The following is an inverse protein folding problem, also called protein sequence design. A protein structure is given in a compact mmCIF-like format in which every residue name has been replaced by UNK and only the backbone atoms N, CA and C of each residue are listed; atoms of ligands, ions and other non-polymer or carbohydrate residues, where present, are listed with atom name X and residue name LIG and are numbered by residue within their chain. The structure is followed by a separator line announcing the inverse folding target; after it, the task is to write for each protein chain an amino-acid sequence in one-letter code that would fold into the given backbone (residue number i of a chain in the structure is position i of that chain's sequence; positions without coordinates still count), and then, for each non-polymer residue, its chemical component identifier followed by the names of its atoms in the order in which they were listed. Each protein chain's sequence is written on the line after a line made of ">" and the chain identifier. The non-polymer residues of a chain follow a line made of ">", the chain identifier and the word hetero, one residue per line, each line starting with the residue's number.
data_IF_719988622531
#
_entry.id   IF_719988622531
#
_cell.length_a   1.000
_cell.length_b   1.000
_cell.length_c   1.000
_cell.angle_alpha   90.00
_cell.angle_beta   90.00
_cell.angle_gamma   90.00
#
_symmetry.space_group_name_H-M   'P 1'
#
loop_
_entity.id
_entity.type
_entity.pdbx_description
1 polymer ?
#
# COMPACT_ATOMS: atom_id res chain seq x y z
N UNK A 1 -19.29 -23.00 0.05
CA UNK A 1 -18.04 -23.65 -0.71
C UNK A 1 -17.53 -22.59 -0.36
N UNK A 2 -16.42 -22.61 1.32
CA UNK A 2 -15.28 -21.56 1.72
C UNK A 2 -14.54 -20.87 0.59
N UNK A 3 -14.19 -20.23 0.86
CA UNK A 3 -13.56 -19.28 -0.25
C UNK A 3 -11.68 -19.78 -0.27
N UNK A 4 -11.68 -20.73 -1.30
CA UNK A 4 -10.55 -21.48 -1.18
C UNK A 4 -9.30 -20.39 -1.45
N UNK A 5 -8.21 -20.56 -0.58
CA UNK A 5 -7.11 -19.67 -0.37
C UNK A 5 -6.07 -19.53 -1.74
N UNK A 6 -6.23 -18.98 -2.30
CA UNK A 6 -5.29 -19.37 -3.69
C UNK A 6 -3.48 -19.55 -3.18
N UNK A 7 -2.88 -20.49 -4.51
CA UNK A 7 -1.99 -21.46 -4.57
C UNK A 7 -0.34 -20.38 -3.71
N UNK A 8 -0.64 -19.38 -4.64
CA UNK A 8 0.48 -17.94 -3.75
C UNK A 8 -0.02 -17.70 -2.53
N UNK A 9 -1.08 -17.25 -2.73
CA UNK A 9 -1.41 -16.93 -1.00
C UNK A 9 -0.98 -18.02 -0.27
N UNK A 10 -1.40 -19.12 -0.22
CA UNK A 10 -0.88 -20.11 0.13
C UNK A 10 0.35 -20.12 1.25
N UNK A 11 1.34 -20.04 -0.19
CA UNK A 11 2.87 -19.97 0.21
C UNK A 11 3.37 -18.86 0.44
N UNK A 12 2.72 -17.69 0.15
CA UNK A 12 2.93 -16.37 1.36
C UNK A 12 2.74 -16.65 2.65
N UNK A 13 1.05 -16.95 2.99
CA UNK A 13 1.65 -17.78 4.42
C UNK A 13 2.14 -18.18 5.07
N UNK A 14 2.74 -19.48 4.56
CA UNK A 14 3.63 -20.21 5.03
C UNK A 14 5.48 -19.71 4.98
N UNK A 15 5.68 -18.74 4.25
CA UNK A 15 6.45 -18.02 4.45
C UNK A 15 6.66 -16.91 5.57
N UNK A 16 5.48 -16.06 6.00
CA UNK A 16 4.92 -15.59 6.70
C UNK A 16 4.90 -16.22 8.01
N UNK A 17 4.61 -17.48 8.22
CA UNK A 17 5.07 -17.87 9.16
C UNK A 17 5.97 -18.77 10.31
N UNK A 18 6.85 -18.69 8.88
CA UNK A 18 8.24 -19.11 9.35
C UNK A 18 9.08 -17.46 9.69
N UNK A 19 8.85 -16.44 9.32
CA UNK A 19 9.26 -15.18 9.35
C UNK A 19 8.65 -14.98 10.60
N UNK A 20 7.20 -15.23 11.35
CA UNK A 20 7.16 -15.29 13.00
C UNK A 20 7.75 -15.70 14.00
N UNK A 21 8.15 -16.74 13.37
CA UNK A 21 9.34 -17.73 14.39
C UNK A 21 10.34 -17.06 14.56
N UNK A 22 10.81 -16.09 13.62
CA UNK A 22 11.98 -14.93 13.98
C UNK A 22 11.40 -14.53 14.88
N UNK A 23 12.74 -13.69 15.65
CA UNK A 23 12.65 -12.87 16.86
C UNK A 23 12.08 -11.25 16.12
N UNK A 24 11.26 -10.54 16.62
CA UNK A 24 10.32 -9.26 16.06
C UNK A 24 11.34 -8.21 16.53
N UNK A 25 11.66 -8.04 15.12
CA UNK A 25 12.35 -6.91 15.31
C UNK A 25 12.16 -5.40 15.90
N UNK A 26 13.50 -5.27 16.92
CA UNK A 26 13.02 -3.92 17.84
C UNK A 26 13.49 -2.39 17.44
N UNK A 27 12.18 -1.71 17.38
CA UNK A 27 12.20 -0.19 17.14
C UNK A 27 12.92 0.61 18.54
N UNK A 28 13.94 1.07 17.73
CA UNK A 28 14.79 2.18 18.70
C UNK A 28 14.26 3.65 18.33
N UNK A 29 13.37 4.66 19.19
CA UNK A 29 13.99 5.78 19.04
C UNK A 29 15.16 6.70 18.59
N UNK A 30 15.04 7.72 17.76
CA UNK A 30 16.18 8.54 17.16
C UNK A 30 15.80 10.12 17.52
N UNK A 31 16.99 10.58 17.28
CA UNK A 31 16.21 11.97 16.51
C UNK A 31 16.92 11.83 15.06
N UNK A 32 16.10 12.32 13.97
CA UNK A 32 16.27 12.77 12.66
C UNK A 32 17.81 13.67 12.83
N UNK A 33 18.47 13.05 11.57
CA UNK A 33 19.54 13.49 11.50
C UNK A 33 19.28 14.76 10.30
N UNK A 34 20.61 15.76 10.22
CA UNK A 34 20.20 16.66 9.14
C UNK A 34 20.08 16.33 7.66
N UNK A 35 20.59 15.23 7.68
CA UNK A 35 20.12 14.65 5.68
C UNK A 35 18.81 13.70 5.56
N UNK A 36 18.76 13.33 6.80
CA UNK A 36 17.05 12.96 7.37
C UNK A 36 16.27 14.29 7.00
N UNK A 37 16.18 15.23 7.29
CA UNK A 37 15.75 16.49 7.22
C UNK A 37 15.53 16.80 6.14
N UNK A 38 16.93 16.95 5.53
CA UNK A 38 17.36 17.55 4.62
C UNK A 38 16.30 16.72 3.17
N UNK A 39 16.53 15.60 3.42
CA UNK A 39 15.63 14.41 2.34
C UNK A 39 13.83 14.82 2.63
N UNK A 40 13.58 14.79 3.74
CA UNK A 40 12.17 15.46 3.84
C UNK A 40 11.69 16.57 3.37
N UNK A 41 12.53 17.70 3.50
CA UNK A 41 12.20 18.86 3.16
C UNK A 41 12.30 18.75 1.45
N UNK A 42 13.34 18.18 0.49
CA UNK A 42 13.26 18.20 -0.80
C UNK A 42 12.22 17.45 -1.22
N UNK A 43 11.50 16.34 -0.60
CA UNK A 43 10.60 15.57 -0.70
C UNK A 43 9.59 16.33 -0.72
N UNK A 44 9.24 16.65 0.64
CA UNK A 44 7.97 17.43 0.68
C UNK A 44 8.13 19.02 -0.03
N UNK A 45 8.61 19.93 -0.66
CA UNK A 45 8.77 20.57 -1.75
C UNK A 45 8.81 20.41 -3.15
N UNK A 46 9.57 19.17 -3.55
CA UNK A 46 9.43 19.10 -4.97
C UNK A 46 7.81 18.91 -5.19
N UNK A 47 7.81 19.07 -6.73
CA UNK A 47 6.51 18.67 -7.23
C UNK A 47 6.15 17.72 -7.76
N UNK A 48 5.40 16.81 -7.62
CA UNK A 48 5.10 15.44 -7.53
C UNK A 48 3.85 14.84 -8.72
N UNK A 49 3.53 14.49 -9.76
CA UNK A 49 2.77 13.92 -10.30
C UNK A 49 1.62 12.86 -9.97
N UNK A 50 2.56 12.11 -8.68
CA UNK A 50 1.69 11.41 -8.01
C UNK A 50 1.45 12.07 -6.93
N UNK A 51 1.88 13.12 -6.18
CA UNK A 51 1.20 13.94 -4.92
C UNK A 51 0.62 14.89 -5.64
N UNK A 52 -0.68 15.41 -6.24
CA UNK A 52 -1.10 16.47 -7.13
C UNK A 52 -2.11 17.05 -5.74
N UNK A 53 -2.31 16.52 -4.68
CA UNK A 53 -3.15 17.46 -3.36
C UNK A 53 -1.59 18.54 -2.74
N UNK A 54 -0.83 17.95 -3.37
CA UNK A 54 0.33 18.60 -2.63
C UNK A 54 0.57 18.09 -0.76
N UNK A 55 -0.28 17.24 -0.31
CA UNK A 55 -0.11 16.52 0.81
C UNK A 55 1.07 16.69 1.92
N UNK A 56 1.67 16.11 0.93
CA UNK A 56 4.05 16.18 1.76
C UNK A 56 3.92 18.05 2.33
N UNK A 57 3.90 18.85 1.35
CA UNK A 57 4.29 20.10 1.57
C UNK A 57 3.39 20.63 2.25
N UNK A 58 2.13 20.66 2.27
CA UNK A 58 0.95 20.88 2.98
C UNK A 58 1.15 20.40 4.69
N UNK A 59 1.52 19.37 5.04
CA UNK A 59 2.07 19.03 6.12
C UNK A 59 3.36 19.10 6.49
N UNK A 60 4.53 19.20 6.11
CA UNK A 60 5.49 19.95 6.06
C UNK A 60 5.72 21.26 6.19
N UNK A 61 4.64 22.39 5.69
CA UNK A 61 4.52 23.73 5.67
C UNK A 61 3.18 24.02 7.48
N UNK A 62 3.46 22.87 7.73
CA UNK A 62 2.26 23.17 9.29
C UNK A 62 3.18 23.85 10.10
N UNK A 63 2.46 24.18 11.19
CA UNK A 63 3.77 24.96 12.41
C UNK A 63 3.60 23.66 13.31
N UNK A 64 2.75 22.88 13.77
CA UNK A 64 2.23 22.09 14.72
C UNK A 64 2.79 20.55 14.40
N UNK A 65 3.78 20.64 12.91
CA UNK A 65 3.85 19.34 12.71
C UNK A 65 5.02 18.23 13.84
N UNK A 66 5.32 17.66 13.55
CA UNK A 66 6.35 16.53 13.95
C UNK A 66 7.39 15.73 13.46
N UNK A 67 8.22 15.66 13.45
CA UNK A 67 9.24 14.54 13.15
C UNK A 67 9.59 13.85 13.89
N UNK A 68 9.53 12.34 13.99
CA UNK A 68 9.73 11.24 14.81
C UNK A 68 10.63 10.30 13.55
N UNK A 69 11.85 9.53 14.01
CA UNK A 69 12.56 8.82 13.29
C UNK A 69 12.29 7.27 14.50
N UNK A 70 12.19 6.34 13.98
CA UNK A 70 12.65 5.81 14.69
C UNK A 70 13.64 4.43 13.66
N UNK A 71 14.16 3.70 14.48
CA UNK A 71 15.37 2.56 13.39
C UNK A 71 15.20 0.97 14.12
N UNK A 72 15.00 0.09 12.62
CA UNK A 72 15.19 -1.14 13.61
C UNK A 72 16.00 -1.73 12.40
N UNK A 73 16.67 -3.03 12.94
CA UNK A 73 17.59 -3.18 11.77
C UNK A 73 17.44 -3.64 10.53
N UNK A 74 16.19 -3.18 10.21
CA UNK A 74 15.75 -3.76 8.73
C UNK A 74 15.54 -2.07 7.78
N UNK A 75 15.72 -1.22 8.50
CA UNK A 75 15.39 0.22 7.93
C UNK A 75 15.22 1.75 8.91
N UNK A 76 15.06 2.39 8.48
CA UNK A 76 14.41 3.47 9.37
C UNK A 76 13.22 3.98 8.52
N UNK A 77 12.53 4.53 9.64
CA UNK A 77 11.15 5.47 9.45
C UNK A 77 11.18 6.60 9.80
N UNK A 78 10.94 7.59 8.75
CA UNK A 78 10.81 9.16 9.08
C UNK A 78 9.45 9.47 8.85
N UNK A 79 8.44 9.82 10.59
CA UNK A 79 7.72 9.89 10.23
C UNK A 79 6.97 11.74 10.45
N UNK A 80 6.81 12.19 9.44
CA UNK A 80 6.22 13.99 9.75
C UNK A 80 4.36 13.19 9.48
N UNK A 81 4.29 14.44 10.71
CA UNK A 81 2.67 14.28 11.07
C UNK A 81 2.02 15.41 12.05
N UNK A 82 1.08 15.80 11.73
CA UNK A 82 -0.10 16.71 12.16
C UNK A 82 -0.71 16.14 13.61
N UNK A 83 -0.04 15.96 14.90
CA UNK A 83 -0.49 15.55 16.20
C UNK A 83 -0.40 13.99 15.98
N UNK A 84 -1.24 13.12 16.95
CA UNK A 84 -0.93 11.83 17.18
C UNK A 84 -1.72 11.05 15.49
N UNK A 85 -0.05 10.22 15.17
CA UNK A 85 -0.29 9.13 13.93
C UNK A 85 -0.62 7.88 14.73
N UNK A 86 -1.30 6.68 14.01
CA UNK A 86 -1.10 4.96 14.38
C UNK A 86 0.16 4.48 13.67
N UNK A 87 1.21 4.43 13.68
CA UNK A 87 1.89 3.83 12.84
C UNK A 87 2.01 2.17 13.18
N UNK A 88 1.50 1.21 12.62
CA UNK A 88 1.54 -0.12 13.00
C UNK A 88 2.88 -0.96 13.18
N UNK A 89 3.77 -0.47 13.94
CA UNK A 89 5.35 -0.72 14.10
C UNK A 89 5.73 -1.97 14.19
N UNK A 90 4.92 -2.49 15.00
CA UNK A 90 4.90 -4.54 14.80
C UNK A 90 5.08 -4.85 13.27
N UNK A 91 3.70 -4.61 12.58
CA UNK A 91 3.78 -4.89 11.35
C UNK A 91 4.50 -4.41 10.50
N UNK A 92 4.92 -3.08 10.54
CA UNK A 92 5.87 -2.39 9.49
C UNK A 92 7.72 -3.27 10.02
N UNK A 93 7.55 -3.66 10.87
CA UNK A 93 8.80 -4.19 11.08
C UNK A 93 9.26 -5.23 10.47
N UNK A 94 7.84 -6.29 10.68
CA UNK A 94 7.71 -7.51 9.99
C UNK A 94 7.57 -7.43 8.50
N UNK A 95 6.97 -6.50 7.72
CA UNK A 95 7.30 -6.05 6.50
C UNK A 95 8.82 -5.67 5.77
N UNK A 96 9.49 -5.02 6.87
CA UNK A 96 11.12 -4.54 6.62
C UNK A 96 11.67 -5.79 7.04
N UNK A 97 11.40 -7.01 7.66
CA UNK A 97 11.89 -7.81 7.88
C UNK A 97 11.89 -9.18 6.82
N UNK A 98 10.63 -9.05 6.11
CA UNK A 98 10.36 -9.99 4.86
C UNK A 98 11.15 -9.57 3.64
N UNK A 99 11.47 -8.28 3.53
CA UNK A 99 12.02 -7.86 2.33
C UNK A 99 13.70 -7.69 2.41
N UNK A 100 14.39 -7.62 3.97
CA UNK A 100 15.35 -8.04 4.06
C UNK A 100 16.70 -7.42 3.49
N UNK A 101 16.43 -6.00 3.44
CA UNK A 101 17.13 -4.61 3.23
C UNK A 101 17.07 -3.68 4.41
N UNK A 102 18.18 -2.30 4.58
CA UNK A 102 17.90 -1.50 4.88
C UNK A 102 17.36 -0.25 4.16
N UNK A 103 16.17 -0.03 4.20
CA UNK A 103 15.09 1.47 3.75
C UNK A 103 15.03 1.91 4.65
N UNK A 104 14.89 3.32 4.07
CA UNK A 104 14.93 4.83 4.59
C UNK A 104 13.27 4.86 4.35
N UNK A 105 12.13 4.82 5.03
CA UNK A 105 10.97 5.29 4.59
C UNK A 105 10.64 6.83 4.97
N UNK A 106 10.21 7.58 4.26
CA UNK A 106 9.80 9.36 4.88
C UNK A 106 8.12 9.03 4.46
N UNK A 107 7.73 9.23 5.76
CA UNK A 107 6.13 8.42 5.91
C UNK A 107 5.60 10.10 6.44
N UNK A 108 4.48 10.92 5.33
CA UNK A 108 4.02 12.01 5.50
C UNK A 108 2.60 11.38 5.84
N UNK A 109 2.45 11.47 7.25
CA UNK A 109 1.06 10.91 7.75
C UNK A 109 -0.03 11.70 7.62
N UNK A 110 -0.33 12.50 6.24
CA UNK A 110 -1.94 13.40 6.06
C UNK A 110 -2.93 12.96 6.04
N UNK A 111 -3.57 12.69 7.23
CA UNK A 111 -5.28 12.76 7.29
C UNK A 111 -6.07 13.29 6.12
N UNK A 112 -5.83 12.60 4.99
CA UNK A 112 -6.35 12.61 3.52
C UNK A 112 -6.80 11.61 2.91
N UNK A 113 -8.18 11.55 2.97
CA UNK A 113 -8.86 9.89 2.56
C UNK A 113 -9.00 10.22 1.09
N UNK A 114 -8.84 8.94 0.44
CA UNK A 114 -9.28 8.49 -0.78
C UNK A 114 -10.63 8.70 -0.93
N UNK A 115 -11.15 9.59 -2.14
CA UNK A 115 -12.22 9.74 -2.14
C UNK A 115 -12.42 9.61 -3.81
N UNK A 116 -13.10 8.77 -4.27
CA UNK A 116 -13.78 8.79 -5.54
C UNK A 116 -14.42 10.44 -6.21
N UNK A 117 -13.91 10.68 -7.21
CA UNK A 117 -14.25 12.51 -7.86
C UNK A 117 -16.40 11.60 -7.89
N UNK A 118 -16.76 13.05 -8.75
CA UNK A 118 -17.99 12.83 -9.20
C UNK A 118 -18.01 11.85 -10.49
N UNK A 119 -19.22 11.55 -10.45
CA UNK A 119 -19.67 10.42 -11.42
C UNK A 119 -19.33 11.25 -12.94
N UNK A 120 -19.07 9.92 -13.66
CA UNK A 120 -18.28 10.41 -14.96
C UNK A 120 -17.00 11.58 -15.25
N UNK A 121 -16.58 11.52 -13.86
CA UNK A 121 -14.63 12.20 -13.71
C UNK A 121 -14.27 11.32 -14.08
N UNK A 122 -12.87 11.51 -14.53
CA UNK A 122 -11.97 10.80 -14.22
C UNK A 122 -11.01 10.36 -12.67
N UNK A 123 -11.12 8.98 -12.69
CA UNK A 123 -9.92 8.61 -11.30
C UNK A 123 -8.76 8.91 -11.04
N UNK A 124 -7.72 10.12 -11.11
CA UNK A 124 -6.45 10.33 -11.31
C UNK A 124 -5.94 10.10 -10.15
N UNK A 125 -5.01 10.38 -10.27
CA UNK A 125 -3.95 10.04 -8.92
C UNK A 125 -4.17 10.94 -7.36
N UNK A 126 -4.86 12.33 -7.51
CA UNK A 126 -4.85 12.81 -6.32
C UNK A 126 -6.38 11.81 -5.75
N UNK A 127 -6.74 11.13 -5.86
CA UNK A 127 -7.80 10.41 -5.22
C UNK A 127 -7.75 8.63 -5.10
N UNK A 128 -6.23 8.33 -5.23
CA UNK A 128 -6.01 6.58 -5.28
C UNK A 128 -4.54 6.89 -4.92
N UNK A 129 -3.39 7.89 -5.13
CA UNK A 129 -2.27 7.49 -4.61
C UNK A 129 -1.39 7.83 -3.61
N UNK A 130 -0.80 7.09 -2.78
CA UNK A 130 -0.45 7.61 -1.58
C UNK A 130 1.18 7.22 -1.37
N UNK A 131 1.81 7.50 -2.22
CA UNK A 131 3.13 6.81 -2.03
C UNK A 131 4.14 6.73 -3.30
N UNK A 132 5.25 6.81 -3.75
CA UNK A 132 5.94 6.65 -4.76
C UNK A 132 7.42 6.53 -4.10
N UNK A 133 7.68 5.38 -4.80
CA UNK A 133 9.52 4.70 -4.87
C UNK A 133 10.87 5.39 -6.19
N UNK A 134 11.57 5.53 -6.24
CA UNK A 134 12.58 4.76 -7.46
C UNK A 134 13.32 3.38 -7.49
N UNK A 135 12.58 2.93 -8.72
CA UNK A 135 12.76 1.18 -8.88
C UNK A 135 14.34 1.13 -8.17
N UNK A 136 14.28 -0.47 -7.26
CA UNK A 136 15.91 -0.10 -7.02
C UNK A 136 16.25 0.44 -5.92
N UNK A 137 15.73 1.43 -5.53
CA UNK A 137 16.16 2.80 -4.20
C UNK A 137 15.83 2.46 -3.18
N UNK A 138 15.94 1.80 -1.91
CA UNK A 138 16.09 1.44 -0.96
C UNK A 138 16.36 2.97 0.36
N UNK A 139 17.01 3.88 -0.09
CA UNK A 139 17.55 4.86 -0.29
C UNK A 139 16.06 6.24 0.65
N UNK A 140 15.09 6.39 -0.21
CA UNK A 140 13.84 6.77 -0.06
C UNK A 140 12.50 6.34 -0.48
N UNK A 141 11.81 5.64 0.14
CA UNK A 141 10.53 5.43 0.04
C UNK A 141 9.48 6.05 0.69
N UNK A 142 8.61 7.00 -0.36
CA UNK A 142 7.64 8.27 0.19
C UNK A 142 6.11 7.13 0.10
N UNK A 143 5.65 7.40 1.25
CA UNK A 143 4.37 7.49 1.79
C UNK A 143 3.79 8.61 2.29
N UNK A 144 2.80 8.82 1.84
CA UNK A 144 2.19 10.06 2.29
C UNK A 144 1.02 10.63 2.10
N UNK A 145 -0.07 9.35 2.57
CA UNK A 145 -1.39 9.42 3.55
C UNK A 145 -1.32 8.53 4.50
N UNK A 146 -2.08 8.50 5.56
CA UNK A 146 -2.23 7.95 6.78
C UNK A 146 -3.24 6.54 6.24
N UNK A 147 -4.20 7.00 5.34
CA UNK A 147 -5.20 6.02 4.73
C UNK A 147 -4.09 4.68 3.85
N UNK A 148 -4.42 3.56 4.38
CA UNK A 148 -3.79 2.55 3.76
C UNK A 148 -1.98 2.51 3.34
N UNK A 149 -1.46 3.52 4.39
CA UNK A 149 -0.09 3.61 4.52
C UNK A 149 0.58 2.24 4.52
N UNK A 150 0.36 1.33 5.22
CA UNK A 150 0.70 -0.26 5.18
C UNK A 150 0.45 -1.20 3.94
N UNK A 151 -0.21 -0.77 3.33
CA UNK A 151 -0.35 -1.01 1.72
C UNK A 151 0.60 -0.56 0.56
N UNK A 152 0.27 0.61 0.98
CA UNK A 152 1.53 1.57 0.20
C UNK A 152 2.97 1.21 0.09
N UNK A 153 3.28 0.65 1.44
CA UNK A 153 4.43 0.80 2.02
C UNK A 153 4.88 -0.43 1.50
N UNK A 154 4.16 -1.50 1.51
CA UNK A 154 4.59 -2.87 0.61
C UNK A 154 4.70 -2.42 -0.77
N UNK A 155 3.70 -1.71 -1.56
CA UNK A 155 3.79 -1.66 -2.96
C UNK A 155 5.06 -0.94 -2.96
N UNK A 156 5.38 0.07 -2.50
CA UNK A 156 6.93 0.64 -3.24
C UNK A 156 7.75 -0.15 -2.54
N UNK A 157 7.92 -0.70 -1.27
CA UNK A 157 9.09 -1.10 -1.40
C UNK A 157 9.17 -2.82 -2.10
N UNK A 158 8.39 -3.07 -2.84
CA UNK A 158 8.52 -4.02 -4.09
C UNK A 158 9.31 -3.46 -5.17
N UNK A 159 9.13 -2.10 -5.24
CA UNK A 159 9.65 -1.05 -6.42
C UNK A 159 11.25 -1.24 -5.86
N UNK A 160 11.26 -0.41 -4.44
CA UNK A 160 12.75 -0.34 -3.95
C UNK A 160 13.74 -1.32 -4.13
N UNK A 161 12.82 -3.09 -4.24
CA UNK A 161 13.60 -3.81 -4.12
C UNK A 161 13.89 -4.62 -5.58
N UNK A 162 13.52 -4.06 -6.82
CA UNK A 162 13.57 -4.46 -8.27
C UNK A 162 12.90 -5.70 -8.40
N UNK A 163 11.52 -5.79 -7.95
CA UNK A 163 10.58 -7.05 -8.07
C UNK A 163 9.80 -6.38 -9.20
N UNK A 164 9.93 -5.41 -10.24
CA UNK A 164 9.39 -5.01 -11.00
C UNK A 164 9.12 -6.01 -12.11
N UNK A 165 8.15 -6.87 -12.74
CA UNK A 165 8.26 -7.33 -13.66
C UNK A 165 9.18 -7.00 -14.99
N UNK A 166 10.07 -8.08 -15.30
CA UNK A 166 10.89 -7.12 -17.06
C UNK A 166 9.94 -6.91 -17.99
N UNK A 167 10.50 -6.24 -18.79
CA UNK A 167 9.86 -5.55 -19.89
C UNK A 167 8.28 -6.17 -20.14
N UNK A 168 7.85 -5.06 -19.56
CA UNK A 168 6.45 -4.71 -19.39
C UNK A 168 6.04 -3.06 -19.22
N UNK A 169 4.68 -2.49 -19.52
CA UNK A 169 4.39 -1.15 -19.89
C UNK A 169 4.44 -0.41 -18.32
N UNK A 170 4.37 0.32 -18.10
CA UNK A 170 3.99 0.79 -16.36
C UNK A 170 3.20 0.80 -16.16
N UNK A 171 1.64 0.71 -16.98
CA UNK A 171 -0.22 0.35 -16.79
C UNK A 171 0.49 -1.38 -15.86
N UNK A 172 1.25 -2.50 -16.60
CA UNK A 172 1.40 -3.68 -16.46
C UNK A 172 1.78 -4.32 -15.17
N UNK A 173 3.18 -2.65 -14.82
CA UNK A 173 3.74 -3.21 -13.57
C UNK A 173 3.35 -2.83 -12.48
N UNK A 174 2.69 -1.80 -12.33
CA UNK A 174 1.64 -1.21 -11.54
C UNK A 174 0.52 -2.28 -11.23
N UNK A 175 -0.25 -2.44 -11.98
CA UNK A 175 -1.25 -4.00 -12.30
C UNK A 175 -0.38 -5.01 -11.41
N UNK A 176 0.85 -5.40 -11.50
CA UNK A 176 1.46 -6.38 -10.84
C UNK A 176 1.99 -6.50 -9.50
N UNK A 177 2.35 -5.37 -9.20
CA UNK A 177 2.86 -5.27 -8.19
C UNK A 177 1.33 -4.25 -7.22
N UNK A 178 1.03 -4.18 -7.51
CA UNK A 178 -0.37 -3.99 -6.98
C UNK A 178 -1.19 -5.08 -6.22
N UNK A 179 -1.14 -6.11 -7.22
CA UNK A 179 -1.83 -7.08 -6.79
C UNK A 179 -0.64 -8.13 -6.16
N UNK A 180 0.02 -7.77 -6.14
CA UNK A 180 1.46 -8.76 -4.90
C UNK A 180 1.05 -8.21 -3.52
N UNK A 181 0.96 -6.67 -3.65
CA UNK A 181 0.96 -5.65 -2.09
C UNK A 181 0.00 -6.51 -1.47
N UNK A 182 -1.49 -6.47 -2.32
CA UNK A 182 -2.50 -6.82 -1.58
C UNK A 182 -2.46 -8.68 -1.02
N UNK A 183 -2.00 -9.16 -1.65
CA UNK A 183 -1.09 -10.64 -1.58
C UNK A 183 -0.76 -10.44 -0.40
N UNK A 184 0.31 -9.96 0.07
CA UNK A 184 1.41 -9.96 0.81
C UNK A 184 0.94 -9.28 1.82
N UNK A 185 -0.01 -8.10 1.49
CA UNK A 185 -0.42 -8.02 2.97
C UNK A 185 -1.32 -8.38 3.86
N UNK A 186 -2.32 -9.57 3.23
CA UNK A 186 -2.85 -10.38 3.20
C UNK A 186 -2.26 -11.20 3.96
N UNK A 187 -1.00 -11.78 3.74
CA UNK A 187 -0.07 -13.11 4.07
C UNK A 187 0.30 -12.46 5.54
N UNK A 188 0.95 -11.49 5.54
CA UNK A 188 1.33 -10.81 6.92
C UNK A 188 0.39 -10.52 8.20
N UNK A 189 -0.83 -9.78 7.62
CA UNK A 189 -2.20 -10.17 8.60
C UNK A 189 -2.55 -11.48 8.98
N UNK A 190 -2.28 -12.23 8.33
CA UNK A 190 -2.65 -13.87 8.81
C UNK A 190 -1.82 -14.13 9.67
N UNK A 191 -0.65 -13.37 10.00
CA UNK A 191 0.32 -14.24 11.00
C UNK A 191 0.66 -15.70 10.44
N UNK A 192 0.60 -16.05 9.70
CA UNK A 192 0.76 -17.48 9.27
C UNK A 192 -0.31 -18.58 8.60
N UNK A 193 -1.59 -17.51 9.78
CA UNK A 193 -2.71 -18.23 9.88
C UNK A 193 -3.55 -18.76 8.41
N UNK A 194 -3.60 -19.90 7.78
CA UNK A 194 -4.12 -19.84 6.58
C UNK A 194 -5.05 -19.89 6.93
N UNK A 195 -6.50 -20.39 7.87
CA UNK A 195 -7.98 -20.21 8.27
C UNK A 195 -7.78 -18.33 8.16
N UNK A 196 -6.64 -17.57 8.52
CA UNK A 196 -7.26 -16.09 8.88
C UNK A 196 -7.14 -15.51 7.37
N UNK A 197 -6.24 -16.12 6.92
CA UNK A 197 -5.62 -15.92 5.79
C UNK A 197 -7.23 -15.95 4.45
N UNK A 198 -7.45 -16.89 4.75
CA UNK A 198 -9.17 -17.25 3.82
C UNK A 198 -10.17 -16.33 4.03
N UNK A 199 -10.01 -15.79 5.30
CA UNK A 199 -10.93 -15.04 5.89
C UNK A 199 -11.30 -13.30 5.61
N UNK A 200 -9.74 -12.99 5.22
CA UNK A 200 -9.37 -11.69 4.88
C UNK A 200 -9.05 -11.64 3.21
N UNK A 201 -8.81 -12.89 2.77
CA UNK A 201 -8.87 -12.72 1.27
C UNK A 201 -10.34 -12.84 0.84
N UNK A 202 -11.47 -13.12 1.75
CA UNK A 202 -12.90 -13.20 1.55
C UNK A 202 -13.05 -11.89 1.61
N UNK A 203 -12.90 -10.95 2.28
CA UNK A 203 -13.29 -9.48 2.22
C UNK A 203 -12.58 -9.19 1.67
N UNK A 204 -11.36 -8.76 1.43
CA UNK A 204 -10.62 -8.36 -0.14
C UNK A 204 -10.84 -8.63 -1.68
N UNK A 205 -11.57 -9.99 -1.66
CA UNK A 205 -12.03 -10.17 -2.88
C UNK A 205 -13.39 -10.03 -3.14
N UNK A 206 -14.06 -9.14 -2.12
CA UNK A 206 -15.65 -8.52 -2.29
C UNK A 206 -15.47 -6.78 -2.44
N UNK A 207 -14.29 -6.39 -1.64
CA UNK A 207 -13.82 -5.20 -1.90
C UNK A 207 -13.12 -5.01 -3.41
N UNK A 208 -12.55 -5.66 -3.74
CA UNK A 208 -12.24 -5.86 -5.30
C UNK A 208 -12.98 -5.79 -6.26
N UNK A 209 -14.21 -6.49 -5.97
CA UNK A 209 -16.00 -6.55 -6.74
C UNK A 209 -16.00 -5.44 -6.82
N UNK A 210 -16.56 -4.91 -5.57
CA UNK A 210 -17.05 -3.71 -5.19
C UNK A 210 -16.55 -2.72 -6.12
N UNK A 211 -15.20 -2.28 -5.96
CA UNK A 211 -14.26 -1.22 -6.31
C UNK A 211 -14.56 -1.21 -7.47
N UNK A 212 -14.30 -2.69 -8.28
CA UNK A 212 -14.13 -2.54 -9.85
C UNK A 212 -15.58 -2.31 -10.46
N UNK A 213 -16.75 -2.49 -9.55
CA UNK A 213 -17.63 -2.27 -10.21
C UNK A 213 -18.84 -0.87 -10.58
N UNK A 214 -18.34 -0.12 -9.12
CA UNK A 214 -18.23 1.47 -9.23
C UNK A 214 -17.52 1.69 -9.84
N UNK A 215 -16.54 1.93 -10.20
CA UNK A 215 -15.25 2.44 -11.27
C UNK A 215 -15.37 2.26 -12.87
N UNK A 216 -16.22 0.89 -12.91
CA UNK A 216 -16.57 0.54 -14.46
C UNK A 216 -17.98 1.00 -14.95
N UNK A 217 -19.06 1.48 -13.92
CA UNK A 217 -20.22 1.86 -14.54
C UNK A 217 -20.43 3.04 -14.14
N UNK A 218 -19.31 3.81 -13.16
CA UNK A 218 -19.32 5.06 -12.69
C UNK A 218 -18.55 6.43 -13.25
N UNK A 219 -17.40 5.50 -13.22
CA UNK A 219 -16.05 6.80 -14.16
C UNK A 219 -15.35 6.25 -15.37
N UNK A 220 -16.17 4.98 -15.90
CA UNK A 220 -15.78 4.80 -16.94
C UNK A 220 -14.81 4.27 -17.33
N UNK A 221 -13.94 4.10 -16.45
CA UNK A 221 -12.54 3.26 -16.31
C UNK A 221 -13.04 1.76 -16.87
N UNK A 222 -12.25 1.63 -17.90
CA UNK A 222 -12.89 0.13 -18.96
C UNK A 222 -11.43 -0.07 -18.95
N UNK A 223 -10.29 -0.08 -19.63
CA UNK A 223 -8.99 -0.31 -20.31
C UNK A 223 -7.55 0.13 -19.60
N UNK A 224 -6.51 -0.21 -19.65
CA UNK A 224 -5.35 0.01 -18.90
C UNK A 224 -4.79 1.68 -20.06
N UNK A 225 -5.60 2.19 -20.77
CA UNK A 225 -5.43 3.49 -21.08
C UNK A 225 -5.70 4.34 -20.11
N UNK A 226 -6.79 4.02 -19.28
CA UNK A 226 -6.57 4.81 -17.85
C UNK A 226 -5.86 4.85 -16.85
N UNK A 227 -5.81 5.60 -16.49
CA UNK A 227 -5.20 5.56 -15.13
C UNK A 227 -5.04 4.76 -14.27
N UNK A 228 -6.58 4.99 -13.49
CA UNK A 228 -6.94 4.26 -12.34
C UNK A 228 -6.80 2.87 -12.98
N UNK A 229 -6.88 2.22 -14.37
CA UNK A 229 -7.11 0.93 -14.70
C UNK A 229 -5.88 -0.17 -14.05
N UNK A 230 -5.06 0.45 -14.08
CA UNK A 230 -3.71 0.10 -13.39
C UNK A 230 -3.66 -0.72 -12.00
N UNK A 231 -4.30 -0.03 -11.29
CA UNK A 231 -4.88 -0.55 -9.50
C UNK A 231 -6.28 -1.37 -9.82
N UNK A 232 -6.85 -1.27 -10.67
CA UNK A 232 -8.04 -2.08 -10.67
C UNK A 232 -8.90 -3.01 -11.89
N UNK A 233 -9.18 -2.46 -12.89
CA UNK A 233 -9.19 -3.72 -13.99
C UNK A 233 -7.73 -4.59 -14.29
N UNK A 234 -6.83 -3.99 -14.79
CA UNK A 234 -5.51 -4.48 -14.69
C UNK A 234 -5.32 -5.45 -13.35
N UNK A 235 -5.66 -4.93 -12.22
CA UNK A 235 -5.35 -6.18 -11.36
C UNK A 235 -6.31 -7.68 -11.19
N UNK A 236 -7.39 -7.62 -12.12
CA UNK A 236 -8.01 -8.89 -12.26
C UNK A 236 -7.28 -9.58 -13.30
N UNK A 237 -6.88 -8.65 -14.45
CA UNK A 237 -6.35 -9.87 -15.04
C UNK A 237 -4.97 -10.54 -14.60
N UNK A 238 -4.59 -9.73 -13.98
CA UNK A 238 -2.79 -10.31 -13.06
C UNK A 238 -3.36 -11.60 -12.46
N UNK A 239 -4.72 -11.10 -10.95
CA UNK A 239 -5.47 -12.15 -10.74
C UNK A 239 -5.37 -13.53 -11.61
N UNK A 240 -6.20 -13.30 -12.42
CA UNK A 240 -6.58 -14.66 -13.68
C UNK A 240 -5.01 -15.18 -13.78
N UNK A 241 -4.48 -14.06 -14.34
CA UNK A 241 -2.53 -14.77 -14.50
C UNK A 241 -2.15 -15.81 -13.43
N UNK A 242 -2.97 -15.25 -12.40
CA UNK A 242 -1.85 -16.33 -11.42
C UNK A 242 -3.08 -17.38 -10.81
N UNK A 243 -4.05 -17.72 -11.53
CA UNK A 243 -5.13 -19.04 -11.63
C UNK A 243 -6.19 -18.31 -10.42
N UNK A 244 -6.10 -17.46 -9.95
CA UNK A 244 -7.42 -16.86 -9.20
C UNK A 244 -8.45 -16.22 -9.67
N UNK A 245 -9.41 -16.56 -10.03
CA UNK A 245 -10.71 -16.15 -10.75
C UNK A 245 -11.40 -15.44 -9.43
N UNK A 246 -11.75 -14.26 -9.78
CA UNK A 246 -13.10 -13.68 -9.31
C UNK A 246 -14.34 -13.64 -9.52
N UNK A 247 -15.21 -14.74 -9.00
CA UNK A 247 -16.48 -15.08 -9.65
C UNK A 247 -17.39 -13.56 -9.38
N UNK A 248 -17.51 -12.88 -10.21
CA UNK A 248 -18.47 -11.73 -10.29
C UNK A 248 -19.90 -12.10 -9.78
N UNK A 249 -19.94 -11.64 -8.35
CA UNK A 249 -21.32 -11.15 -7.59
C UNK A 249 -21.77 -9.76 -7.79
N UNK A 250 -22.90 -9.53 -8.22
CA UNK A 250 -23.33 -8.02 -8.14
C UNK A 250 -23.21 -7.62 -6.58
N UNK A 251 -22.68 -6.77 -6.96
CA UNK A 251 -22.60 -5.73 -5.46
C UNK A 251 -23.40 -4.61 -5.70
N UNK A 252 -24.53 -4.04 -4.92
CA UNK A 252 -25.21 -3.37 -4.67
C UNK A 252 -25.02 -2.30 -4.03
N UNK A 253 -24.19 -2.75 -2.92
CA UNK A 253 -23.39 -1.39 -2.05
C UNK A 253 -22.98 -0.23 -2.79
N UNK A 254 -23.03 0.68 -3.19
CA UNK A 254 -22.22 2.35 -3.47
C UNK A 254 -21.39 2.55 -2.27
N UNK A 255 -20.63 3.06 -3.08
CA UNK A 255 -19.24 3.76 -1.71
C UNK A 255 -18.66 4.84 -2.77
N UNK A 256 -18.48 5.85 -2.15
CA UNK A 256 -17.19 7.22 -2.31
C UNK A 256 -16.08 6.88 -2.33
N UNK A 257 -15.42 5.64 -1.57
CA UNK A 257 -13.90 5.26 -1.57
C UNK A 257 -13.36 5.00 -2.52
N UNK A 258 -12.04 5.35 -2.45
CA UNK A 258 -10.86 5.26 -3.35
C UNK A 258 -9.66 4.42 -2.75
N UNK A 259 -10.10 3.35 -1.76
CA UNK A 259 -8.87 2.90 -1.42
C UNK A 259 -8.78 1.67 -2.01
N UNK A 260 -7.82 0.81 -2.14
CA UNK A 260 -7.57 -0.57 -2.83
C UNK A 260 -7.85 -1.47 -1.96
N UNK A 261 -7.19 -1.31 -0.71
CA UNK A 261 -7.99 -2.70 0.04
C UNK A 261 -9.39 -2.76 0.90
N UNK A 262 -10.18 -3.58 1.34
CA UNK A 262 -10.92 -3.07 2.34
C UNK A 262 -10.62 -2.95 3.68
N UNK A 263 -11.39 -1.53 4.15
CA UNK A 263 -11.56 -1.12 5.48
C UNK A 263 -11.45 -2.15 6.48
N UNK A 264 -11.82 -3.14 6.47
CA UNK A 264 -12.21 -4.51 7.23
C UNK A 264 -10.55 -5.11 7.77
N UNK A 265 -9.64 -4.63 6.73
CA UNK A 265 -8.34 -5.18 7.19
C UNK A 265 -7.78 -4.58 8.10
N UNK A 266 -8.05 -3.06 8.01
CA UNK A 266 -7.49 -2.23 9.16
C UNK A 266 -7.39 -2.45 10.71
N UNK A 267 -8.26 -3.91 11.04
CA UNK A 267 -8.52 -4.04 12.26
C UNK A 267 -7.44 -5.10 12.61
N UNK A 268 -6.65 -5.86 11.51
CA UNK A 268 -5.72 -6.57 11.99
C UNK A 268 -4.44 -6.15 11.95
N UNK A 269 -4.44 -4.75 11.92
CA UNK A 269 -3.00 -3.84 12.02
C UNK A 269 -2.49 -4.11 13.27
N UNK A 270 -1.60 -4.27 13.63
CA UNK A 270 -1.10 -4.25 15.37
C UNK A 270 -0.57 -2.98 15.41
N UNK A 271 -1.09 -2.01 16.13
CA UNK A 271 -1.08 -1.09 16.34
C UNK A 271 0.00 -0.51 17.87
#
# INVERSE_FOLDING_TARGET
>A
MEPTVPLYLKEIVHNVKRLYEEETPRWNEEAPTAEDLAILQREATSESQFDRLRLRNGLWNDVARTVTCRVCKYGKVLVVSKGPTSVPWTTWARILQMFGGNFRICYFAAKSPRVLPSRGSPVLAEHINGGYTMPCDSSCVVVYREEEATRVLVHELMHASCLDPPISSVAEKEASIETWAELFLIGILSKGSIATAAQLWALQIKWIQSQNEELNKHHSVRSLEDYSARYTIGRVQELLKKGITIRRKKHTKRHSSGRFTSPELDRYLVV
#
